data_IF_630812919549
#
_entry.id   IF_630812919549
#
_cell.length_a   1.000
_cell.length_b   1.000
_cell.length_c   1.000
_cell.angle_alpha   90.00
_cell.angle_beta   90.00
_cell.angle_gamma   90.00
#
_symmetry.space_group_name_H-M   'P 1'
#
loop_
_entity.id
_entity.type
_entity.pdbx_description
1 polymer ?
#
# COMPACT_ATOMS: atom_id res chain seq x y z
N UNK A 1 -55.89 -38.11 20.81
CA UNK A 1 -54.84 -37.02 21.20
C UNK A 1 -53.32 -37.75 20.42
N UNK A 2 -52.83 -36.98 19.44
CA UNK A 2 -51.37 -37.12 18.86
C UNK A 2 -50.53 -35.95 19.77
N UNK A 3 -49.56 -36.57 20.00
CA UNK A 3 -47.90 -36.18 20.68
C UNK A 3 -47.46 -35.47 19.43
N UNK A 4 -47.54 -34.39 19.02
CA UNK A 4 -46.37 -33.66 18.83
C UNK A 4 -44.98 -33.51 19.09
N UNK A 5 -44.07 -33.92 18.33
CA UNK A 5 -42.59 -34.35 19.21
C UNK A 5 -42.11 -33.17 18.49
N UNK A 6 -41.43 -32.58 19.27
CA UNK A 6 -40.45 -30.95 18.84
C UNK A 6 -39.51 -31.15 18.64
N UNK A 7 -39.23 -31.36 17.29
CA UNK A 7 -37.38 -31.72 16.82
C UNK A 7 -36.47 -30.79 17.04
N UNK A 8 -35.68 -30.31 17.65
CA UNK A 8 -34.70 -29.14 17.82
C UNK A 8 -33.77 -29.89 16.99
N UNK A 9 -33.39 -28.75 15.69
CA UNK A 9 -32.65 -29.11 14.57
C UNK A 9 -31.49 -28.10 15.34
N UNK A 10 -30.19 -29.16 16.15
CA UNK A 10 -28.97 -28.67 15.81
C UNK A 10 -28.70 -28.12 15.22
N UNK A 11 -28.39 -27.00 14.47
CA UNK A 11 -27.25 -26.48 13.96
C UNK A 11 -26.02 -26.33 13.94
N UNK A 12 -25.37 -27.61 13.81
CA UNK A 12 -23.95 -27.13 13.73
C UNK A 12 -23.08 -26.34 12.36
N UNK A 13 -22.95 -25.09 12.80
CA UNK A 13 -22.63 -24.15 12.07
C UNK A 13 -20.92 -24.71 12.16
N UNK A 14 -20.26 -25.68 11.04
CA UNK A 14 -19.42 -26.07 11.10
C UNK A 14 -18.49 -24.89 10.17
N UNK A 15 -17.69 -23.77 11.01
CA UNK A 15 -17.10 -22.52 10.79
C UNK A 15 -15.81 -23.63 10.44
N UNK A 16 -15.68 -23.93 8.84
CA UNK A 16 -14.39 -24.23 7.96
C UNK A 16 -13.37 -22.82 7.82
N UNK A 17 -12.67 -22.25 8.90
CA UNK A 17 -11.72 -21.76 8.29
C UNK A 17 -10.40 -21.97 7.98
N UNK A 18 -10.96 -21.78 6.36
CA UNK A 18 -9.67 -22.46 5.36
C UNK A 18 -8.33 -20.98 6.32
N UNK A 19 -7.71 -21.23 6.85
CA UNK A 19 -6.53 -20.83 7.25
C UNK A 19 -5.54 -21.28 5.56
N UNK A 20 -5.45 -20.03 4.72
CA UNK A 20 -5.09 -19.85 3.74
C UNK A 20 -2.99 -19.55 4.48
N UNK A 21 -2.27 -20.50 4.58
CA UNK A 21 -1.44 -20.40 4.82
C UNK A 21 -0.47 -19.74 3.62
N UNK A 22 -0.05 -18.33 3.46
CA UNK A 22 0.09 -17.97 2.93
C UNK A 22 1.00 -17.90 1.88
N UNK A 23 1.40 -18.69 1.33
CA UNK A 23 2.73 -19.60 0.83
C UNK A 23 3.06 -19.09 -0.21
N UNK A 24 3.83 -17.33 0.46
CA UNK A 24 5.06 -16.46 -0.76
C UNK A 24 5.27 -15.98 0.47
N UNK A 25 6.77 -16.13 0.89
CA UNK A 25 8.09 -15.31 1.94
C UNK A 25 7.93 -13.60 1.76
N UNK A 26 7.13 -13.08 3.19
CA UNK A 26 7.18 -11.83 3.16
C UNK A 26 8.70 -11.48 3.34
N UNK A 27 9.05 -10.88 2.37
CA UNK A 27 10.59 -10.45 2.25
C UNK A 27 10.03 -8.71 2.89
N UNK A 28 9.30 -8.60 3.35
CA UNK A 28 9.49 -7.23 4.13
C UNK A 28 9.15 -7.65 5.54
N UNK A 29 10.25 -6.92 6.63
CA UNK A 29 9.84 -7.29 8.32
C UNK A 29 9.54 -5.57 8.63
N UNK A 30 8.86 -5.80 9.52
CA UNK A 30 8.18 -4.37 10.30
C UNK A 30 8.74 -4.25 11.66
N UNK A 31 9.14 -2.99 12.33
CA UNK A 31 9.72 -2.87 13.30
C UNK A 31 9.40 -1.82 14.67
N UNK A 32 9.42 -1.61 15.42
CA UNK A 32 8.92 -0.66 16.72
C UNK A 32 10.09 0.26 16.73
N UNK A 33 11.78 0.12 16.36
CA UNK A 33 12.81 0.39 16.18
C UNK A 33 13.60 0.65 15.31
N UNK A 34 14.35 1.59 15.44
CA UNK A 34 15.28 2.18 13.83
C UNK A 34 16.79 1.41 14.50
N UNK A 35 16.79 0.75 15.59
CA UNK A 35 18.47 0.14 15.86
C UNK A 35 18.12 -1.39 15.51
N UNK A 36 17.16 -1.82 14.79
CA UNK A 36 16.51 -3.14 14.20
C UNK A 36 17.76 -3.07 12.93
N UNK A 37 18.37 -4.74 12.73
CA UNK A 37 19.43 -4.74 11.96
C UNK A 37 18.90 -4.95 10.31
N UNK A 38 19.30 -4.62 9.67
CA UNK A 38 19.43 -5.16 8.52
C UNK A 38 19.85 -6.63 7.84
N UNK A 39 18.35 -7.02 7.56
CA UNK A 39 19.20 -8.63 6.61
C UNK A 39 18.80 -8.01 5.25
N UNK A 40 19.77 -9.40 4.91
CA UNK A 40 20.05 -9.31 3.27
C UNK A 40 18.62 -9.89 2.33
N UNK A 41 18.61 -9.46 1.17
CA UNK A 41 17.55 -9.98 0.34
C UNK A 41 16.28 -9.46 1.08
N UNK A 42 16.22 -8.07 2.29
CA UNK A 42 15.25 -8.60 3.28
C UNK A 42 14.53 -6.57 2.94
N UNK A 43 13.38 -6.22 2.85
CA UNK A 43 12.98 -4.77 2.92
C UNK A 43 12.65 -4.50 4.06
N UNK A 44 12.71 -3.55 5.06
CA UNK A 44 12.06 -3.19 6.64
C UNK A 44 11.58 -1.99 6.94
N UNK A 45 10.72 -1.84 7.62
CA UNK A 45 9.35 -0.50 7.56
C UNK A 45 9.97 -0.08 9.31
N UNK A 46 10.07 0.75 9.44
CA UNK A 46 9.48 1.49 10.97
C UNK A 46 8.88 2.44 10.39
N UNK A 47 8.38 3.06 11.75
CA UNK A 47 6.82 3.91 11.79
C UNK A 47 6.62 3.93 13.83
N UNK A 48 7.09 5.03 14.12
CA UNK A 48 6.76 5.64 15.81
C UNK A 48 5.63 5.42 16.27
N UNK A 49 4.76 4.48 15.87
CA UNK A 49 3.42 4.01 16.15
C UNK A 49 3.36 3.52 17.40
N UNK A 50 3.98 2.52 17.57
CA UNK A 50 4.17 1.81 18.92
C UNK A 50 4.86 2.91 19.99
N UNK A 51 6.16 3.51 19.78
CA UNK A 51 7.07 4.58 20.22
C UNK A 51 6.03 5.50 21.28
N UNK A 52 5.06 5.50 20.80
CA UNK A 52 4.33 6.95 20.73
C UNK A 52 2.93 5.99 21.93
N UNK A 53 2.79 5.06 22.29
CA UNK A 53 2.18 3.84 23.14
C UNK A 53 2.90 3.87 24.04
N UNK A 54 4.02 3.57 23.93
CA UNK A 54 5.13 3.19 24.85
C UNK A 54 5.57 4.31 26.20
N UNK A 55 5.48 5.68 24.79
CA UNK A 55 5.73 6.57 25.62
C UNK A 55 4.53 6.88 26.91
N UNK A 56 3.25 6.66 26.95
CA UNK A 56 2.18 7.08 27.52
C UNK A 56 2.26 6.00 28.32
N UNK A 57 2.53 4.39 28.02
CA UNK A 57 2.94 3.85 29.31
C UNK A 57 3.97 4.11 30.17
N UNK A 58 4.95 4.58 29.75
CA UNK A 58 6.24 5.14 30.66
C UNK A 58 5.60 6.29 31.79
N UNK A 59 4.70 7.01 31.30
CA UNK A 59 3.96 8.08 31.65
C UNK A 59 3.04 8.04 33.05
N UNK A 60 2.44 6.65 32.54
CA UNK A 60 1.16 6.14 33.48
C UNK A 60 1.78 5.18 34.60
N UNK A 61 2.79 4.44 34.04
CA UNK A 61 3.88 3.97 35.34
C UNK A 61 4.35 5.42 36.17
N UNK A 62 4.91 6.34 35.70
CA UNK A 62 5.95 7.53 35.88
C UNK A 62 7.31 6.20 36.19
N UNK A 63 7.44 5.37 35.43
CA UNK A 63 8.80 4.38 35.98
C UNK A 63 8.82 3.71 34.37
N UNK A 64 10.02 3.29 34.26
CA UNK A 64 10.43 2.25 33.20
C UNK A 64 9.68 1.31 33.12
N UNK A 65 9.10 1.10 31.76
CA UNK A 65 8.17 -0.28 31.22
C UNK A 65 8.99 -1.49 31.76
N UNK A 66 8.67 -2.23 32.87
CA UNK A 66 9.74 -3.97 33.19
C UNK A 66 8.62 -4.77 33.07
N UNK A 67 9.38 -5.92 32.74
CA UNK A 67 8.63 -7.46 32.43
C UNK A 67 8.98 -7.95 33.22
N UNK A 68 8.44 -9.28 33.36
CA UNK A 68 9.00 -10.48 34.20
C UNK A 68 9.86 -11.55 32.91
N UNK A 69 9.61 -11.33 32.16
CA UNK A 69 10.24 -12.06 31.16
C UNK A 69 11.50 -10.98 29.91
N UNK A 70 12.56 -10.64 30.32
CA UNK A 70 13.31 -9.87 29.32
C UNK A 70 13.77 -10.23 28.07
N UNK A 71 12.29 -9.44 26.97
CA UNK A 71 12.79 -9.22 25.69
C UNK A 71 13.47 -8.36 25.34
N UNK A 72 14.67 -8.33 23.67
CA UNK A 72 15.35 -7.40 23.70
C UNK A 72 14.62 -6.32 23.21
N UNK A 73 13.41 -6.68 22.06
CA UNK A 73 12.23 -5.48 21.84
C UNK A 73 11.90 -4.46 22.96
N UNK A 74 11.70 -4.93 24.23
CA UNK A 74 11.64 -4.05 24.96
C UNK A 74 12.93 -3.46 25.77
N UNK A 75 13.86 -4.00 25.69
CA UNK A 75 15.37 -3.20 26.01
C UNK A 75 15.36 -2.04 24.83
N UNK A 76 14.96 -2.39 23.61
CA UNK A 76 15.05 -1.47 22.48
C UNK A 76 14.11 -0.11 22.45
N UNK A 77 12.98 -0.69 22.92
CA UNK A 77 11.92 0.53 23.55
C UNK A 77 11.62 1.08 24.46
N UNK A 78 12.71 1.00 25.49
CA UNK A 78 13.24 1.78 26.46
C UNK A 78 14.15 2.82 26.32
N UNK A 79 14.85 2.18 25.49
CA UNK A 79 15.85 3.24 24.84
C UNK A 79 15.98 4.09 24.44
N UNK A 80 14.66 3.58 23.28
CA UNK A 80 13.99 4.94 22.22
C UNK A 80 13.58 5.66 23.14
N UNK A 81 12.25 5.47 23.59
CA UNK A 81 11.84 5.72 25.24
C UNK A 81 12.65 5.93 26.04
N UNK A 82 12.81 7.19 26.33
CA UNK A 82 13.08 7.45 28.15
C UNK A 82 12.23 8.49 28.35
N UNK A 83 12.78 8.85 29.44
CA UNK A 83 12.33 10.10 30.39
C UNK A 83 12.26 11.58 29.80
N UNK A 84 13.13 11.48 28.85
CA UNK A 84 13.50 13.06 28.06
C UNK A 84 12.63 12.71 26.30
N UNK A 85 11.76 11.81 25.54
CA UNK A 85 11.43 11.24 25.08
C UNK A 85 10.59 12.55 24.21
N UNK A 86 10.75 13.08 23.31
CA UNK A 86 10.30 13.73 22.09
C UNK A 86 9.44 13.53 21.06
N UNK A 87 8.33 13.25 21.02
CA UNK A 87 7.82 12.75 19.89
C UNK A 87 8.44 13.20 18.67
N UNK A 88 8.69 12.05 17.41
CA UNK A 88 9.31 12.87 16.12
C UNK A 88 8.58 13.81 14.88
N UNK A 89 7.21 13.72 15.98
CA UNK A 89 5.77 14.07 15.24
C UNK A 89 5.45 15.57 16.09
N UNK A 90 4.78 16.70 15.32
CA UNK A 90 4.19 17.87 16.16
C UNK A 90 2.94 17.09 16.60
N UNK A 91 2.85 18.07 17.62
CA UNK A 91 1.04 18.09 18.65
C UNK A 91 -0.19 17.84 17.32
N UNK A 92 -0.31 18.18 16.30
CA UNK A 92 -1.50 18.51 15.53
C UNK A 92 -1.57 16.80 14.40
N UNK A 93 -0.38 15.77 14.37
CA UNK A 93 -0.14 15.10 13.20
C UNK A 93 0.04 13.57 14.43
N UNK A 94 0.00 13.79 15.33
CA UNK A 94 -0.36 12.33 15.99
C UNK A 94 -1.45 12.90 17.41
N UNK A 95 -2.32 11.45 18.11
CA UNK A 95 -2.87 11.39 18.86
C UNK A 95 -2.12 9.82 19.77
N UNK A 96 -1.92 10.28 21.13
CA UNK A 96 -1.50 8.98 22.13
C UNK A 96 -2.08 9.13 23.65
N UNK A 97 -2.42 7.80 23.52
CA UNK A 97 -3.07 8.15 25.26
C UNK A 97 -3.23 6.35 25.77
N UNK A 98 -3.58 6.38 26.84
CA UNK A 98 -3.31 5.04 27.62
C UNK A 98 -5.01 5.28 28.89
N UNK A 99 -6.04 4.63 29.37
CA UNK A 99 -6.20 4.31 30.39
C UNK A 99 -6.96 3.27 30.49
N UNK A 100 -7.88 3.52 31.27
CA UNK A 100 -9.28 1.76 32.02
C UNK A 100 -10.18 2.33 30.82
N UNK A 101 -11.28 0.62 30.71
CA UNK A 101 -12.42 0.72 30.24
C UNK A 101 -13.27 1.37 31.36
N UNK A 102 -13.29 0.98 32.58
CA UNK A 102 -14.11 1.63 33.45
C UNK A 102 -14.34 3.12 33.95
N UNK A 103 -13.06 3.59 32.88
CA UNK A 103 -12.87 5.18 33.05
C UNK A 103 -13.13 5.67 31.58
N UNK A 104 -14.03 4.83 30.73
CA UNK A 104 -14.44 5.71 28.95
C UNK A 104 -13.04 6.09 28.35
N UNK A 105 -12.02 5.18 28.58
CA UNK A 105 -10.79 5.43 27.29
C UNK A 105 -11.02 5.24 25.87
N UNK A 106 -12.51 4.06 25.64
CA UNK A 106 -12.70 4.37 24.61
C UNK A 106 -13.33 5.34 23.75
N UNK A 107 -14.26 6.19 24.70
CA UNK A 107 -15.40 7.08 24.51
C UNK A 107 -14.18 8.15 24.19
N UNK A 108 -13.30 7.56 24.99
CA UNK A 108 -12.16 9.65 24.89
C UNK A 108 -11.08 9.34 23.93
N UNK A 109 -10.88 8.16 22.97
CA UNK A 109 -10.25 7.79 22.00
C UNK A 109 -11.49 8.14 21.02
N UNK A 110 -12.47 7.76 20.72
CA UNK A 110 -13.27 8.22 19.91
C UNK A 110 -13.69 9.37 19.41
N UNK A 111 -13.70 10.41 20.59
CA UNK A 111 -13.93 11.78 20.52
C UNK A 111 -12.54 12.27 19.71
N UNK A 112 -11.44 11.71 20.64
CA UNK A 112 -10.69 12.80 20.18
C UNK A 112 -10.00 12.66 18.94
N UNK A 113 -9.99 10.85 18.22
CA UNK A 113 -10.08 10.93 17.13
C UNK A 113 -10.99 11.00 15.59
N UNK A 114 -12.17 11.35 16.48
CA UNK A 114 -12.91 12.15 15.31
C UNK A 114 -12.86 13.71 15.26
N UNK A 115 -13.03 14.46 16.35
CA UNK A 115 -12.57 15.84 16.25
C UNK A 115 -10.99 16.41 15.59
N UNK A 116 -9.66 15.16 15.65
CA UNK A 116 -9.05 15.84 15.17
C UNK A 116 -8.80 15.19 13.87
N UNK A 117 -9.04 14.27 13.54
CA UNK A 117 -8.35 14.04 12.10
C UNK A 117 -10.04 13.38 11.08
N UNK A 118 -11.30 13.32 11.37
CA UNK A 118 -12.54 12.73 11.32
C UNK A 118 -12.54 11.71 10.64
N UNK A 119 -12.18 10.62 11.68
CA UNK A 119 -11.87 9.21 11.72
C UNK A 119 -13.04 8.99 12.41
N UNK A 120 -13.64 7.77 12.37
CA UNK A 120 -14.26 6.83 12.99
C UNK A 120 -13.98 6.01 13.58
N UNK A 121 -13.86 5.49 15.15
CA UNK A 121 -13.66 4.46 15.81
C UNK A 121 -14.01 3.16 16.27
N UNK A 122 -13.71 2.69 16.18
CA UNK A 122 -14.58 0.96 16.49
C UNK A 122 -14.04 0.85 17.64
N UNK A 123 -15.15 0.68 18.56
CA UNK A 123 -14.92 0.22 19.98
C UNK A 123 -14.30 -1.37 20.21
N UNK A 124 -13.71 -2.20 20.49
CA UNK A 124 -13.12 -3.62 21.25
C UNK A 124 -14.33 -3.68 22.34
N UNK A 125 -14.59 -4.63 22.18
CA UNK A 125 -15.46 -5.25 23.43
C UNK A 125 -14.55 -6.04 24.53
N UNK A 126 -14.10 -5.02 25.69
CA UNK A 126 -12.91 -5.43 26.60
C UNK A 126 -14.07 -4.88 27.93
N UNK A 127 -13.27 -5.98 28.42
CA UNK A 127 -13.68 -5.77 30.18
C UNK A 127 -13.28 -4.38 31.20
N UNK A 128 -14.10 -4.39 32.57
CA UNK A 128 -13.62 -2.74 32.67
C UNK A 128 -12.21 -2.67 33.48
N UNK A 129 -11.95 -3.65 33.63
CA UNK A 129 -9.92 -3.89 34.42
C UNK A 129 -9.22 -3.94 33.53
N UNK A 130 -9.36 -3.63 31.88
CA UNK A 130 -8.60 -3.59 30.83
C UNK A 130 -8.31 -2.39 30.54
N UNK A 131 -6.81 -2.08 30.63
CA UNK A 131 -5.79 -0.81 30.45
C UNK A 131 -5.69 -0.91 28.66
N UNK A 132 -6.07 0.06 28.14
CA UNK A 132 -5.98 -0.16 26.19
C UNK A 132 -4.67 1.57 26.47
N UNK A 133 -3.49 0.62 25.82
CA UNK A 133 -2.78 2.08 25.07
C UNK A 133 -3.28 1.97 24.04
N UNK A 134 -3.04 3.84 23.23
CA UNK A 134 -3.49 3.70 21.85
C UNK A 134 -2.73 4.53 21.22
N UNK A 135 -2.57 4.53 20.02
CA UNK A 135 -1.62 6.08 19.23
C UNK A 135 -2.63 5.68 17.78
N UNK A 136 -2.52 6.88 16.95
CA UNK A 136 -3.18 7.41 15.90
C UNK A 136 -2.08 8.16 15.08
N UNK A 137 -1.27 8.32 14.31
CA UNK A 137 -0.88 9.34 13.40
C UNK A 137 -1.07 9.46 12.17
N UNK A 138 -1.13 10.57 11.68
CA UNK A 138 -1.38 11.20 10.03
C UNK A 138 -0.68 12.14 9.70
N UNK A 139 -0.39 11.95 8.79
CA UNK A 139 0.48 12.92 7.90
C UNK A 139 -0.24 12.78 6.45
N UNK A 140 -0.50 13.80 5.52
CA UNK A 140 -0.57 14.02 4.41
C UNK A 140 0.29 14.86 3.77
N UNK A 141 1.56 14.98 3.00
CA UNK A 141 2.78 14.58 2.67
C UNK A 141 2.70 15.67 1.01
N UNK A 142 1.62 15.90 0.42
CA UNK A 142 1.56 17.13 -0.47
C UNK A 142 2.36 18.08 -1.28
N UNK A 143 3.05 17.74 -2.28
CA UNK A 143 4.46 18.04 -2.90
C UNK A 143 4.08 19.46 -3.03
N UNK A 144 5.08 20.14 -3.53
CA UNK A 144 5.30 21.86 -3.00
C UNK A 144 5.02 21.68 -4.98
N UNK A 145 5.95 20.82 -5.89
CA UNK A 145 5.32 20.62 -7.10
C UNK A 145 4.98 19.55 -7.44
N UNK A 146 4.08 18.92 -8.02
CA UNK A 146 3.37 17.07 -7.75
C UNK A 146 4.46 17.23 -9.86
N UNK A 147 4.20 15.83 -9.68
CA UNK A 147 4.93 14.82 -10.93
C UNK A 147 4.02 14.96 -12.33
N UNK A 148 4.47 15.36 -13.58
CA UNK A 148 3.31 15.14 -14.35
C UNK A 148 3.10 13.67 -15.27
N UNK A 149 4.77 12.87 -15.34
CA UNK A 149 4.75 11.56 -16.04
C UNK A 149 4.70 10.42 -15.43
N UNK A 150 4.28 9.27 -16.37
CA UNK A 150 4.42 8.12 -15.54
C UNK A 150 5.00 7.14 -16.76
N UNK A 151 6.34 6.39 -15.73
CA UNK A 151 7.42 5.83 -16.72
C UNK A 151 6.85 3.98 -16.17
N UNK A 152 6.06 3.26 -16.82
CA UNK A 152 5.46 2.46 -16.43
C UNK A 152 6.43 0.96 -17.04
N UNK A 153 6.58 0.56 -16.26
CA UNK A 153 7.57 -1.00 -16.94
C UNK A 153 8.73 -0.94 -16.65
N UNK A 154 9.43 -0.51 -15.67
CA UNK A 154 10.92 -0.27 -15.82
C UNK A 154 11.42 -1.55 -14.82
N UNK A 155 12.77 -1.41 -14.23
CA UNK A 155 12.80 -2.66 -14.28
C UNK A 155 13.48 -1.65 -12.55
N UNK A 156 13.40 -2.80 -11.73
CA UNK A 156 14.30 -2.47 -10.20
C UNK A 156 15.17 -3.50 -9.74
N UNK A 157 15.96 -3.38 -9.12
CA UNK A 157 17.08 -4.57 -8.63
C UNK A 157 17.47 -4.95 -10.07
N UNK A 158 17.51 -4.61 -10.96
CA UNK A 158 17.77 -5.02 -12.60
C UNK A 158 16.94 -6.46 -13.10
N UNK A 159 15.96 -6.49 -11.98
CA UNK A 159 15.49 -8.31 -12.01
C UNK A 159 13.58 -7.58 -11.69
N UNK A 160 13.06 -6.96 -11.08
CA UNK A 160 11.51 -7.17 -10.98
C UNK A 160 11.48 -5.58 -11.85
N UNK A 161 9.91 -6.03 -12.43
CA UNK A 161 9.29 -4.69 -13.99
C UNK A 161 8.24 -4.08 -12.94
N UNK A 162 8.30 -2.83 -12.91
CA UNK A 162 7.47 -2.10 -11.79
C UNK A 162 7.13 -0.59 -12.29
N UNK A 163 6.22 0.24 -12.05
CA UNK A 163 5.72 1.33 -12.45
C UNK A 163 6.41 1.98 -11.70
N UNK A 164 7.02 3.42 -12.82
CA UNK A 164 7.45 4.79 -11.97
C UNK A 164 6.67 5.92 -12.42
N UNK A 165 6.90 6.77 -11.71
CA UNK A 165 6.33 8.55 -11.76
C UNK A 165 7.82 9.23 -11.83
N UNK A 166 7.72 10.35 -12.37
CA UNK A 166 8.58 11.69 -13.19
C UNK A 166 8.73 12.80 -13.53
N UNK A 167 9.72 13.30 -13.94
CA UNK A 167 9.96 14.90 -14.56
C UNK A 167 10.05 14.44 -15.56
N UNK A 168 9.58 14.92 -16.86
CA UNK A 168 9.69 15.14 -17.85
C UNK A 168 11.12 15.56 -18.26
N UNK A 169 11.87 14.40 -19.54
CA UNK A 169 12.87 15.58 -19.97
C UNK A 169 12.90 16.21 -20.86
N UNK A 170 12.51 17.57 -20.31
CA UNK A 170 12.30 18.92 -20.87
C UNK A 170 12.82 20.10 -20.09
N UNK A 171 13.43 20.85 -21.21
CA UNK A 171 14.34 22.49 -20.75
C UNK A 171 13.47 23.06 -19.66
N UNK A 172 11.62 23.31 -20.08
CA UNK A 172 10.53 23.63 -19.04
C UNK A 172 10.25 22.90 -17.96
N UNK A 173 10.67 22.04 -17.29
CA UNK A 173 10.15 21.35 -16.18
C UNK A 173 10.42 22.04 -14.41
N UNK A 174 9.62 21.88 -14.06
CA UNK A 174 9.77 22.33 -13.15
C UNK A 174 10.57 22.41 -11.52
N UNK A 175 11.53 21.83 -11.63
CA UNK A 175 12.40 21.26 -10.39
C UNK A 175 12.24 21.70 -9.35
N UNK A 176 11.47 23.36 -8.98
CA UNK A 176 11.06 23.90 -7.60
C UNK A 176 11.32 22.97 -6.55
N UNK A 177 10.58 22.30 -6.79
CA UNK A 177 10.17 21.40 -5.69
C UNK A 177 10.69 20.33 -5.07
N UNK A 178 12.02 20.34 -5.81
CA UNK A 178 13.65 19.11 -5.44
C UNK A 178 14.05 19.58 -5.48
N UNK A 179 15.07 19.24 -4.11
CA UNK A 179 16.38 19.39 -4.42
C UNK A 179 16.97 18.65 -3.40
N UNK A 180 18.57 18.10 -4.33
CA UNK A 180 19.53 17.05 -4.24
C UNK A 180 20.39 18.10 -3.35
N UNK A 181 20.60 16.81 -1.85
CA UNK A 181 20.85 17.47 -0.74
C UNK A 181 22.78 16.41 -0.94
N UNK A 182 22.91 15.35 -2.12
CA UNK A 182 24.14 14.52 -1.97
C UNK A 182 24.19 14.19 -3.44
N UNK A 183 25.03 13.62 -4.17
CA UNK A 183 25.57 13.35 -5.62
C UNK A 183 26.31 12.90 -5.64
N UNK A 184 26.94 10.99 -5.73
CA UNK A 184 28.02 10.91 -6.53
C UNK A 184 28.47 10.02 -7.56
N UNK A 185 26.57 9.55 -7.93
CA UNK A 185 26.74 9.28 -8.89
C UNK A 185 24.96 8.64 -9.02
N UNK A 186 24.44 8.13 -10.19
CA UNK A 186 23.07 7.86 -10.59
C UNK A 186 22.94 6.87 -9.55
N UNK A 187 23.79 5.77 -9.25
CA UNK A 187 23.76 4.64 -8.13
C UNK A 187 23.63 5.36 -6.58
N UNK A 188 23.95 6.23 -6.54
CA UNK A 188 24.37 7.01 -4.81
C UNK A 188 24.17 8.59 -4.40
N UNK A 189 22.96 8.67 -4.66
CA UNK A 189 22.71 10.01 -4.16
C UNK A 189 21.72 10.25 -3.06
N UNK A 190 21.08 11.92 -2.81
CA UNK A 190 20.38 11.48 -1.64
C UNK A 190 18.83 13.25 -2.29
N UNK A 191 17.97 12.75 -2.38
CA UNK A 191 16.73 13.67 -3.00
C UNK A 191 16.20 13.85 -1.93
N UNK A 192 16.02 15.45 -2.11
CA UNK A 192 14.30 16.09 -1.01
C UNK A 192 13.31 16.00 -1.86
N UNK A 193 11.81 15.95 -1.97
CA UNK A 193 10.46 16.46 -2.72
C UNK A 193 10.12 16.98 -1.54
N UNK A 194 10.32 18.41 -1.91
CA UNK A 194 9.79 19.63 -0.80
C UNK A 194 8.67 19.36 -0.77
N UNK A 195 8.01 19.15 0.57
CA UNK A 195 6.31 19.54 1.00
C UNK A 195 5.93 20.95 1.19
N UNK A 196 4.34 21.09 1.05
CA UNK A 196 3.81 22.16 0.99
C UNK A 196 3.98 22.26 2.40
N UNK A 197 4.06 21.74 3.79
CA UNK A 197 4.13 21.94 5.02
C UNK A 197 5.70 21.93 4.68
N UNK A 198 6.38 23.09 4.95
CA UNK A 198 8.01 22.85 4.97
C UNK A 198 8.67 22.87 5.54
N UNK A 199 8.20 22.62 7.07
CA UNK A 199 9.25 21.92 7.87
C UNK A 199 9.21 20.45 7.84
N UNK A 200 7.73 19.45 7.04
CA UNK A 200 7.79 18.31 7.05
C UNK A 200 8.95 17.99 5.84
N UNK A 201 9.90 16.97 5.57
CA UNK A 201 10.69 16.39 4.65
C UNK A 201 10.34 15.33 4.60
N UNK A 202 10.45 14.88 2.99
CA UNK A 202 10.31 13.58 2.43
C UNK A 202 11.84 13.66 1.55
N UNK A 203 12.53 12.50 1.94
CA UNK A 203 13.94 12.24 1.56
C UNK A 203 13.80 10.94 0.90
N UNK A 204 14.32 10.37 -0.55
CA UNK A 204 14.79 9.23 -1.42
C UNK A 204 16.29 9.53 -1.16
N UNK A 205 16.70 8.29 -0.11
CA UNK A 205 18.19 7.97 -0.49
C UNK A 205 18.47 6.88 -1.36
N UNK A 206 18.78 6.50 -2.16
CA UNK A 206 19.57 5.53 -3.48
C UNK A 206 20.95 5.54 -2.44
N UNK A 207 21.68 4.86 -1.55
CA UNK A 207 22.97 4.91 -1.08
C UNK A 207 22.98 3.52 -0.06
N UNK A 208 24.47 3.17 0.03
CA UNK A 208 24.97 1.99 0.51
C UNK A 208 23.85 1.90 2.05
N UNK A 209 23.55 0.69 2.25
CA UNK A 209 22.75 0.55 3.62
C UNK A 209 23.91 0.18 5.00
N UNK A 210 23.42 0.74 5.84
CA UNK A 210 24.36 0.57 6.68
C UNK A 210 23.67 -0.45 7.85
N UNK A 211 24.15 -1.15 9.19
CA UNK A 211 24.09 -2.63 9.45
C UNK A 211 22.55 -2.22 10.62
N UNK A 212 21.70 -1.32 10.34
CA UNK A 212 20.20 -0.67 11.22
C UNK A 212 20.40 0.30 10.50
N UNK A 213 18.34 0.77 10.47
CA UNK A 213 18.12 1.81 10.07
C UNK A 213 18.65 2.85 10.94
N UNK A 214 19.08 2.65 12.15
CA UNK A 214 19.70 3.55 12.38
C UNK A 214 20.97 4.33 12.42
N UNK A 215 22.15 3.17 11.91
CA UNK A 215 23.21 3.38 11.33
C UNK A 215 22.79 4.38 10.10
N UNK A 216 21.95 3.71 9.00
CA UNK A 216 21.49 4.34 8.08
C UNK A 216 21.31 5.85 7.96
N UNK A 217 20.50 5.40 8.83
CA UNK A 217 19.64 7.32 9.33
C UNK A 217 20.90 8.60 9.15
N UNK A 218 21.78 8.05 10.31
CA UNK A 218 22.50 8.75 10.86
C UNK A 218 23.56 9.33 9.67
N UNK A 219 24.29 8.08 9.25
CA UNK A 219 24.93 8.04 7.91
C UNK A 219 24.27 9.58 6.79
N UNK A 220 22.87 9.38 6.04
CA UNK A 220 21.98 10.01 5.56
C UNK A 220 22.42 11.35 5.88
N UNK A 221 21.62 11.86 7.68
CA UNK A 221 21.68 12.72 8.08
C UNK A 221 23.31 13.70 7.70
N UNK A 222 23.63 12.53 7.97
CA UNK A 222 25.97 13.31 7.82
C UNK A 222 26.07 13.73 6.79
N UNK A 223 25.70 13.37 5.51
CA UNK A 223 25.82 13.90 4.27
C UNK A 223 24.76 14.62 3.94
N UNK A 224 23.97 14.92 4.56
CA UNK A 224 22.93 16.12 4.37
C UNK A 224 23.36 17.12 5.08
N UNK A 225 23.99 16.98 5.85
CA UNK A 225 25.00 18.12 6.91
C UNK A 225 25.73 18.55 6.35
N UNK A 226 27.05 17.82 5.72
CA UNK A 226 27.92 18.00 5.10
C UNK A 226 27.97 19.03 3.50
N UNK A 227 27.32 18.19 2.93
CA UNK A 227 26.98 18.47 1.31
C UNK A 227 26.52 20.29 1.28
N UNK A 228 26.68 20.91 0.35
CA UNK A 228 25.28 21.93 0.24
C UNK A 228 24.67 21.27 -0.89
N UNK A 229 23.43 21.57 -0.50
CA UNK A 229 21.75 21.67 -1.48
C UNK A 229 22.36 22.19 -3.00
N UNK A 230 22.11 21.12 -3.79
CA UNK A 230 21.82 21.88 -4.98
C UNK A 230 20.43 21.57 -5.40
N UNK A 231 19.81 22.72 -6.29
CA UNK A 231 18.76 22.84 -7.06
C UNK A 231 18.52 21.82 -8.38
N UNK A 232 17.57 20.89 -8.90
CA UNK A 232 17.64 19.96 -10.23
C UNK A 232 17.87 21.11 -11.22
N UNK A 233 18.26 21.03 -12.54
CA UNK A 233 18.42 21.59 -13.68
C UNK A 233 17.64 21.21 -15.47
N UNK A 234 17.18 22.16 -16.01
CA UNK A 234 16.11 22.10 -16.32
C UNK A 234 16.52 20.03 -16.97
N UNK A 235 17.26 19.65 -17.82
CA UNK A 235 16.74 17.87 -18.50
C UNK A 235 16.93 17.14 -17.48
N UNK A 236 17.50 17.56 -16.20
CA UNK A 236 17.30 16.45 -15.02
C UNK A 236 16.19 15.40 -14.75
N UNK A 237 16.11 14.50 -15.08
CA UNK A 237 15.54 13.29 -14.86
C UNK A 237 14.79 12.49 -13.78
N UNK A 238 13.77 12.54 -13.12
CA UNK A 238 13.56 11.97 -11.48
C UNK A 238 12.95 10.72 -11.95
N UNK A 239 12.91 9.48 -11.32
CA UNK A 239 11.98 8.26 -11.28
C UNK A 239 11.93 7.56 -10.16
N UNK A 240 10.59 8.28 -9.50
CA UNK A 240 10.03 7.49 -8.14
C UNK A 240 9.23 6.36 -8.50
N UNK A 241 9.84 4.93 -7.98
CA UNK A 241 8.50 4.13 -7.96
C UNK A 241 7.76 4.09 -7.25
N UNK A 242 6.12 3.73 -7.43
CA UNK A 242 5.00 4.26 -7.06
C UNK A 242 4.97 2.99 -5.89
N UNK A 243 4.64 3.31 -4.51
CA UNK A 243 4.10 3.01 -3.40
C UNK A 243 3.25 2.69 -2.97
N UNK A 244 2.75 1.49 -2.43
CA UNK A 244 1.31 1.02 -1.45
C UNK A 244 1.58 0.14 -0.57
N UNK A 245 1.40 0.58 0.74
CA UNK A 245 1.19 -0.02 2.07
C UNK A 245 0.15 0.38 2.55
N UNK A 246 -0.75 -0.96 2.52
CA UNK A 246 -2.09 -1.10 3.33
C UNK A 246 -1.89 -2.52 3.86
N UNK A 247 -1.69 -2.31 5.04
CA UNK A 247 -1.31 -3.68 6.31
C UNK A 247 -1.87 -3.36 7.68
N UNK A 248 -2.27 -4.83 8.13
CA UNK A 248 -3.07 -4.68 9.50
C UNK A 248 -2.14 -5.96 9.88
N UNK A 249 -1.18 -5.63 11.15
CA UNK A 249 0.06 -6.70 11.74
C UNK A 249 -0.50 -6.68 13.20
N UNK A 250 0.04 -7.93 13.83
CA UNK A 250 0.16 -8.02 15.28
C UNK A 250 1.59 -7.74 15.84
N UNK A 251 2.15 -7.10 16.59
CA UNK A 251 3.41 -7.25 17.30
C UNK A 251 3.54 -8.55 18.68
N UNK A 252 3.79 -9.68 17.89
CA UNK A 252 3.61 -10.91 18.56
C UNK A 252 4.41 -11.01 19.73
N UNK A 253 5.54 -10.22 19.46
CA UNK A 253 7.35 -9.93 19.92
C UNK A 253 6.65 -9.58 21.39
N UNK A 254 5.73 -8.47 21.54
CA UNK A 254 4.95 -8.01 22.82
C UNK A 254 3.87 -8.65 23.58
N UNK A 255 3.05 -9.17 22.69
CA UNK A 255 2.05 -9.93 23.54
C UNK A 255 2.38 -11.17 24.21
N UNK A 256 1.84 -11.39 25.07
CA UNK A 256 1.43 -11.89 25.95
C UNK A 256 2.46 -12.05 27.38
N UNK A 257 3.47 -10.67 27.25
CA UNK A 257 4.60 -10.30 27.92
C UNK A 257 3.80 -9.83 29.30
N UNK A 258 4.10 -9.95 30.34
CA UNK A 258 3.67 -9.77 31.82
C UNK A 258 4.73 -8.24 32.45
N UNK A 259 4.01 -7.94 33.12
CA UNK A 259 4.70 -6.15 33.62
C UNK A 259 4.93 -6.86 35.04
N UNK A 260 6.07 -6.40 35.31
CA UNK A 260 6.40 -6.38 36.63
C UNK A 260 6.93 -5.49 37.53
N UNK A 261 6.79 -4.05 36.93
CA UNK A 261 6.34 -2.65 37.52
C UNK A 261 4.72 -3.09 38.38
N UNK A 262 4.95 -2.48 40.19
CA UNK A 262 3.87 -2.67 40.57
C UNK A 262 2.63 -2.50 40.46
N UNK A 263 2.71 -1.18 40.32
CA UNK A 263 1.03 -1.07 39.63
C UNK A 263 0.63 -1.99 38.60
N UNK A 264 1.39 -2.14 37.88
CA UNK A 264 0.90 -3.10 36.78
C UNK A 264 1.04 -5.01 36.64
N UNK A 265 1.74 -5.60 38.03
CA UNK A 265 2.15 -6.45 38.44
C UNK A 265 1.36 -7.74 37.59
N UNK A 266 1.54 -8.48 36.74
CA UNK A 266 1.34 -9.97 36.67
C UNK A 266 0.16 -9.39 35.37
N UNK A 267 -0.24 -8.54 34.83
CA UNK A 267 -0.80 -8.06 33.90
C UNK A 267 -0.23 -8.66 32.87
N UNK A 268 -1.25 -8.58 31.71
CA UNK A 268 -0.39 -9.20 30.24
C UNK A 268 -0.71 -8.24 29.47
N UNK A 269 0.30 -8.30 27.96
CA UNK A 269 -0.09 -7.36 26.96
C UNK A 269 -1.03 -8.75 26.23
N UNK A 270 -2.18 -8.68 26.36
CA UNK A 270 -3.18 -9.40 25.32
C UNK A 270 -3.05 -9.27 24.10
N UNK A 271 -2.97 -7.88 23.15
CA UNK A 271 -3.00 -7.35 21.86
C UNK A 271 -2.20 -6.84 21.21
N UNK A 272 -1.22 -6.37 20.28
CA UNK A 272 -0.65 -5.08 19.89
C UNK A 272 -1.27 -5.61 18.49
N UNK A 273 -1.84 -4.43 18.10
CA UNK A 273 -2.07 -4.49 16.66
C UNK A 273 -1.73 -3.09 15.95
N UNK A 274 -0.83 -2.85 14.79
CA UNK A 274 -0.52 -1.95 14.31
C UNK A 274 -1.56 -2.01 12.65
N UNK A 275 -1.66 -0.98 12.30
CA UNK A 275 -2.27 -0.60 11.15
C UNK A 275 -1.77 0.40 10.53
N UNK A 276 -0.63 -0.02 9.58
CA UNK A 276 0.04 0.93 8.58
C UNK A 276 -0.94 0.78 6.90
N UNK A 277 -1.14 2.46 6.72
CA UNK A 277 -1.54 2.77 5.58
C UNK A 277 -0.41 4.00 4.86
N UNK A 278 0.02 3.71 4.01
CA UNK A 278 0.87 4.58 2.91
C UNK A 278 1.10 4.74 1.40
N UNK A 279 0.57 5.81 0.25
CA UNK A 279 0.98 5.30 -0.79
C UNK A 279 1.06 6.86 -1.31
N UNK A 280 2.49 6.50 -1.93
CA UNK A 280 3.56 7.50 -2.77
C UNK A 280 2.92 7.22 -4.19
N UNK A 281 2.63 8.78 -4.79
CA UNK A 281 2.46 8.63 -6.32
C UNK A 281 2.40 9.98 -6.18
N UNK A 282 2.19 10.29 -7.95
CA UNK A 282 2.36 11.95 -8.50
C UNK A 282 2.04 13.24 -7.61
N UNK A 283 1.25 12.98 -7.00
CA UNK A 283 0.43 14.20 -6.31
C UNK A 283 1.21 14.53 -4.82
N UNK A 284 1.49 13.35 -4.58
CA UNK A 284 1.55 13.82 -2.88
C UNK A 284 1.78 12.07 -1.91
N UNK A 285 2.00 12.35 -0.87
CA UNK A 285 1.96 11.14 -0.18
C UNK A 285 0.13 11.18 -0.03
N UNK A 286 -0.83 9.89 -0.97
CA UNK A 286 -2.29 10.21 -0.19
C UNK A 286 -2.61 10.93 -1.53
N UNK A 287 -3.73 10.27 -2.33
CA UNK A 287 -4.97 11.43 -3.05
C UNK A 287 -5.79 12.45 -2.04
N UNK A 288 -6.05 13.62 -3.09
CA UNK A 288 -5.92 14.44 -3.96
C UNK A 288 -6.56 15.89 -4.09
N UNK A 289 -6.46 16.37 -5.15
CA UNK A 289 -5.91 16.47 -6.40
C UNK A 289 -5.14 18.06 -6.75
N UNK A 290 -4.96 18.72 -8.12
CA UNK A 290 -5.85 18.89 -9.37
C UNK A 290 -4.96 19.75 -10.85
N UNK A 291 -4.86 19.48 -11.59
CA UNK A 291 -4.29 20.24 -13.21
C UNK A 291 -5.34 21.32 -13.64
N UNK A 292 -4.72 22.15 -14.06
CA UNK A 292 -4.50 22.85 -15.53
C UNK A 292 -3.27 23.92 -16.03
N UNK A 293 -2.98 24.24 -17.21
CA UNK A 293 -2.27 24.91 -17.78
C UNK A 293 -1.53 26.16 -17.73
N UNK A 294 -0.75 26.34 -18.39
CA UNK A 294 0.00 27.71 -19.05
C UNK A 294 1.29 27.36 -19.75
N UNK A 295 1.81 28.27 -21.17
CA UNK A 295 2.65 28.55 -22.11
C UNK A 295 3.64 29.76 -21.87
N UNK A 296 4.82 29.22 -22.81
CA UNK A 296 5.48 30.61 -23.40
C UNK A 296 6.69 30.14 -22.55
N UNK A 297 7.67 31.03 -23.07
CA UNK A 297 8.25 31.37 -24.38
C UNK A 297 9.69 31.08 -24.59
N UNK A 298 10.65 31.36 -26.05
CA UNK A 298 11.63 30.11 -26.52
C UNK A 298 12.45 31.57 -26.28
N UNK A 299 13.64 30.90 -26.38
CA UNK A 299 15.13 31.97 -26.28
C UNK A 299 16.05 31.07 -26.64
N UNK A 300 17.35 31.60 -27.26
CA UNK A 300 18.24 30.90 -28.11
C UNK A 300 18.93 29.72 -27.46
N UNK A 301 19.92 28.84 -28.69
CA UNK A 301 20.34 27.57 -28.21
C UNK A 301 21.89 27.99 -27.83
N UNK A 302 22.33 27.80 -26.87
CA UNK A 302 23.31 27.33 -26.43
C UNK A 302 23.87 26.24 -26.03
N UNK A 303 25.14 25.34 -25.96
CA UNK A 303 25.44 24.07 -26.22
C UNK A 303 24.52 23.64 -24.61
N UNK A 304 23.49 22.61 -24.81
CA UNK A 304 22.82 22.52 -23.61
C UNK A 304 23.44 21.21 -23.17
N UNK A 305 24.48 21.04 -21.92
CA UNK A 305 24.63 19.80 -21.05
C UNK A 305 23.17 18.62 -21.04
N UNK A 306 23.96 17.32 -21.09
CA UNK A 306 23.24 16.17 -20.64
C UNK A 306 22.58 16.71 -19.46
N UNK A 307 21.60 16.43 -18.71
CA UNK A 307 20.66 16.35 -17.29
C UNK A 307 20.94 14.56 -17.40
N UNK A 308 20.77 14.45 -15.78
CA UNK A 308 20.92 13.33 -15.00
C UNK A 308 19.88 12.55 -15.21
N UNK A 309 19.83 11.23 -15.07
CA UNK A 309 18.96 10.23 -14.52
C UNK A 309 18.86 10.00 -12.73
N UNK A 310 18.36 10.79 -12.03
CA UNK A 310 17.95 10.61 -10.77
C UNK A 310 16.91 9.19 -10.74
N UNK A 311 17.23 8.26 -11.15
CA UNK A 311 16.62 6.53 -10.99
C UNK A 311 16.48 6.20 -9.67
N UNK A 312 15.48 5.99 -8.95
CA UNK A 312 15.71 5.06 -7.58
C UNK A 312 15.44 3.57 -8.12
N UNK A 313 16.10 3.21 -8.98
CA UNK A 313 16.09 1.71 -9.59
C UNK A 313 16.37 0.78 -8.82
N UNK A 314 17.57 0.64 -7.86
CA UNK A 314 17.83 -0.14 -7.03
C UNK A 314 17.09 0.40 -5.25
N UNK A 315 18.12 -0.37 -4.62
CA UNK A 315 17.75 -0.56 -3.09
C UNK A 315 17.91 0.52 -2.16
N UNK A 316 16.89 1.40 -1.77
CA UNK A 316 17.18 2.62 -1.79
C UNK A 316 16.22 2.69 -0.20
N UNK A 317 16.37 4.07 0.83
CA UNK A 317 15.39 4.13 1.52
C UNK A 317 14.29 5.61 1.15
N UNK A 318 13.23 5.59 1.58
CA UNK A 318 12.24 6.49 2.00
C UNK A 318 12.22 6.90 3.81
N UNK A 319 12.69 8.48 3.75
CA UNK A 319 12.43 8.96 5.06
C UNK A 319 11.86 9.77 5.06
N UNK A 320 10.74 10.11 6.22
CA UNK A 320 10.01 11.45 6.50
C UNK A 320 10.12 11.61 8.12
N UNK A 321 10.17 12.80 8.36
CA UNK A 321 10.47 13.65 9.35
C UNK A 321 10.37 14.59 9.38
N UNK A 322 10.35 15.32 10.96
CA UNK A 322 10.31 17.06 11.03
C UNK A 322 11.63 17.71 10.88
N UNK A 323 11.60 18.96 10.14
CA UNK A 323 13.01 19.88 10.09
C UNK A 323 12.94 20.09 11.97
N UNK A 324 12.22 20.05 12.66
CA UNK A 324 12.29 20.57 14.31
C UNK A 324 12.47 19.10 15.16
N UNK A 325 13.17 18.41 14.79
CA UNK A 325 13.62 16.50 15.24
C UNK A 325 14.77 16.04 14.45
N UNK A 326 15.33 15.22 15.38
CA UNK A 326 16.13 14.97 15.45
C UNK A 326 16.14 13.02 14.75
N UNK A 327 15.09 12.54 15.07
CA UNK A 327 14.45 11.35 14.72
C UNK A 327 13.12 11.55 13.53
N UNK A 328 13.47 10.25 12.64
CA UNK A 328 12.18 10.04 11.92
C UNK A 328 11.22 9.77 12.22
N UNK A 329 9.73 9.77 11.83
CA UNK A 329 8.76 9.21 12.35
C UNK A 329 8.15 8.37 11.52
N UNK A 330 8.70 8.00 10.27
CA UNK A 330 8.61 6.91 9.18
C UNK A 330 10.08 6.73 8.32
N UNK A 331 10.14 5.17 8.12
CA UNK A 331 11.97 5.30 7.38
C UNK A 331 10.83 3.73 6.86
N UNK A 332 11.34 3.90 5.74
CA UNK A 332 11.15 2.42 4.81
C UNK A 332 12.55 2.14 4.02
N UNK A 333 13.42 1.26 4.40
CA UNK A 333 14.45 0.69 3.56
C UNK A 333 13.86 -0.60 2.33
N UNK A 334 13.94 0.06 1.18
CA UNK A 334 13.03 -0.62 0.13
C UNK A 334 14.23 -1.63 -0.72
N UNK A 335 13.95 -2.64 -0.45
CA UNK A 335 15.16 -3.91 -0.91
C UNK A 335 14.31 -4.52 -2.22
N UNK A 336 13.02 -4.92 -2.33
CA UNK A 336 12.39 -5.71 -2.89
C UNK A 336 10.71 -4.77 -3.90
N UNK A 337 10.46 -5.73 -4.45
CA UNK A 337 8.89 -4.55 -5.57
C UNK A 337 7.21 -4.88 -3.86
N UNK A 338 8.33 -5.77 -2.78
CA UNK A 338 6.91 -5.84 -2.02
C UNK A 338 5.75 -5.30 -2.12
N UNK A 339 5.78 -3.72 -2.25
CA UNK A 339 4.36 -2.41 -2.15
C UNK A 339 4.74 -1.82 -3.46
N UNK A 340 5.53 -2.13 -4.62
CA UNK A 340 5.96 -1.18 -5.36
C UNK A 340 4.60 -1.95 -6.48
N UNK A 341 3.56 -0.19 -6.89
CA UNK A 341 3.35 -0.64 -8.00
C UNK A 341 3.92 -1.64 -9.03
N UNK A 342 3.30 -2.78 -9.33
CA UNK A 342 3.86 -4.30 -10.05
C UNK A 342 2.74 -4.65 -10.85
N UNK A 343 2.77 -5.31 -11.92
CA UNK A 343 1.70 -6.12 -12.69
C UNK A 343 2.17 -7.47 -12.67
N UNK A 344 2.36 -8.31 -11.33
CA UNK A 344 2.74 -9.48 -11.51
C UNK A 344 1.45 -10.10 -11.49
N UNK A 345 0.71 -10.88 -13.01
CA UNK A 345 0.08 -11.58 -13.33
C UNK A 345 0.54 -12.92 -13.41
N UNK A 346 0.07 -13.69 -12.59
CA UNK A 346 0.67 -15.59 -12.95
C UNK A 346 0.05 -15.83 -14.16
N UNK A 347 1.08 -16.28 -15.66
CA UNK A 347 1.21 -17.18 -16.68
C UNK A 347 1.25 -18.10 -16.19
N UNK A 348 -0.11 -18.98 -16.42
CA UNK A 348 -0.25 -20.38 -16.91
C UNK A 348 -0.57 -20.74 -18.40
N UNK A 349 -0.63 -21.62 -18.59
CA UNK A 349 -1.27 -22.34 -20.10
C UNK A 349 -2.55 -22.58 -19.80
N UNK A 350 -3.29 -22.00 -20.52
CA UNK A 350 -5.01 -22.60 -20.58
C UNK A 350 -5.50 -23.91 -20.95
N UNK A 351 -5.74 -24.45 -20.16
CA UNK A 351 -6.54 -25.52 -21.06
C UNK A 351 -6.98 -25.90 -22.60
N UNK A 352 -7.42 -26.76 -22.86
CA UNK A 352 -8.12 -26.84 -24.58
C UNK A 352 -9.48 -26.01 -24.32
N UNK A 353 -10.53 -26.48 -23.19
CA UNK A 353 -11.73 -26.05 -22.89
C UNK A 353 -11.52 -24.15 -22.75
N UNK A 354 -10.48 -23.76 -22.07
CA UNK A 354 -10.25 -22.36 -21.79
C UNK A 354 -9.94 -21.99 -23.31
N UNK A 355 -8.89 -22.39 -24.16
CA UNK A 355 -8.79 -21.87 -25.19
C UNK A 355 -9.88 -21.62 -26.25
N UNK A 356 -11.00 -22.00 -26.14
CA UNK A 356 -11.92 -21.47 -27.17
C UNK A 356 -13.03 -20.44 -26.28
N UNK A 357 -12.61 -20.02 -24.91
CA UNK A 357 -12.96 -19.06 -24.56
C UNK A 357 -12.03 -17.81 -24.76
N UNK A 358 -11.29 -17.96 -25.00
CA UNK A 358 -10.08 -16.68 -25.73
C UNK A 358 -10.09 -16.11 -26.84
N UNK A 359 -9.85 -15.03 -26.83
CA UNK A 359 -10.48 -13.80 -27.25
C UNK A 359 -10.79 -12.50 -26.93
N UNK A 360 -11.92 -11.61 -27.61
CA UNK A 360 -12.28 -10.04 -26.82
C UNK A 360 -13.87 -10.75 -27.24
N UNK A 361 -14.39 -10.25 -26.03
CA UNK A 361 -16.00 -10.47 -26.09
C UNK A 361 -16.86 -9.24 -25.62
N UNK A 362 -17.90 -8.44 -26.44
CA UNK A 362 -18.27 -7.95 -25.90
C UNK A 362 -19.81 -7.90 -25.38
N UNK A 363 -19.71 -6.98 -23.99
CA UNK A 363 -20.77 -7.28 -23.37
C UNK A 363 -22.17 -6.28 -24.27
N UNK A 364 -23.20 -6.97 -24.62
CA UNK A 364 -24.20 -6.92 -25.83
C UNK A 364 -25.84 -6.28 -24.64
N UNK A 365 -25.67 -7.37 -23.90
CA UNK A 365 -27.33 -7.26 -22.60
C UNK A 365 -26.99 -8.05 -21.63
N UNK A 366 -27.52 -6.73 -20.49
CA UNK A 366 -27.61 -7.28 -19.12
C UNK A 366 -29.07 -7.59 -18.83
N UNK A 367 -29.42 -8.88 -17.99
CA UNK A 367 -30.90 -9.52 -18.23
C UNK A 367 -31.23 -9.72 -16.65
N UNK A 368 -32.01 -9.54 -15.98
CA UNK A 368 -32.01 -9.77 -14.31
C UNK A 368 -33.75 -9.20 -13.73
N UNK A 369 -34.27 -10.08 -12.77
CA UNK A 369 -35.06 -9.58 -12.33
C UNK A 369 -35.23 -8.69 -11.07
N UNK A 370 -36.54 -7.82 -11.21
CA UNK A 370 -36.64 -6.94 -10.44
C UNK A 370 -37.11 -6.80 -9.07
N UNK A 371 -37.28 -5.90 -8.11
CA UNK A 371 -38.13 -5.96 -7.29
C UNK A 371 -39.59 -6.90 -7.57
N UNK A 372 -40.34 -6.74 -8.19
CA UNK A 372 -41.80 -7.29 -8.84
C UNK A 372 -41.29 -8.64 -9.39
N UNK A 373 -40.48 -9.23 -9.56
CA UNK A 373 -40.25 -10.20 -10.42
C UNK A 373 -40.07 -10.26 -11.74
N UNK A 374 -40.23 -8.59 -12.26
CA UNK A 374 -40.58 -8.61 -13.86
C UNK A 374 -39.38 -8.56 -14.55
N UNK A 375 -39.06 -9.00 -15.96
CA UNK A 375 -37.67 -9.37 -16.26
C UNK A 375 -37.21 -8.02 -17.11
N UNK A 376 -36.06 -7.26 -16.53
CA UNK A 376 -35.53 -5.98 -16.51
C UNK A 376 -34.35 -6.80 -18.41
N UNK A 377 -34.10 -5.83 -19.49
CA UNK A 377 -32.96 -6.52 -20.20
C UNK A 377 -32.48 -4.90 -20.32
N UNK A 378 -31.53 -5.09 -20.08
CA UNK A 378 -30.12 -3.84 -20.58
C UNK A 378 -29.34 -3.68 -21.82
N UNK A 379 -29.46 -2.73 -22.57
CA UNK A 379 -28.31 -2.58 -23.69
C UNK A 379 -27.10 -2.28 -23.23
N UNK A 380 -25.90 -2.75 -23.07
CA UNK A 380 -24.68 -2.53 -22.67
C UNK A 380 -23.71 -2.39 -23.88
N UNK A 381 -24.27 -2.22 -25.37
CA UNK A 381 -23.41 -1.93 -26.32
C UNK A 381 -22.73 -0.97 -26.52
N UNK A 382 -23.81 0.16 -26.06
CA UNK A 382 -23.34 1.65 -25.88
C UNK A 382 -22.04 2.03 -24.85
N UNK A 383 -21.76 1.11 -23.85
CA UNK A 383 -21.07 1.09 -23.35
C UNK A 383 -19.60 0.47 -23.44
N UNK A 384 -19.73 0.21 -24.83
CA UNK A 384 -18.34 -0.51 -25.24
C UNK A 384 -17.25 -0.98 -24.19
N UNK A 385 -18.08 -1.81 -23.39
CA UNK A 385 -17.35 -2.63 -22.37
C UNK A 385 -16.89 -3.72 -23.22
N UNK A 386 -15.99 -4.65 -22.77
CA UNK A 386 -15.03 -5.83 -23.48
C UNK A 386 -14.13 -6.83 -22.44
N UNK A 387 -14.51 -7.81 -22.22
CA UNK A 387 -13.70 -9.09 -21.44
C UNK A 387 -12.88 -9.27 -22.70
N UNK A 388 -11.66 -9.42 -22.08
CA UNK A 388 -10.46 -10.10 -22.54
C UNK A 388 -9.88 -11.36 -21.88
N UNK A 389 -10.15 -12.46 -23.13
CA UNK A 389 -9.51 -13.89 -22.11
C UNK A 389 -8.50 -13.98 -23.35
N UNK A 390 -7.38 -14.12 -22.84
CA UNK A 390 -5.89 -14.69 -23.37
C UNK A 390 -5.52 -16.07 -23.37
N UNK A 391 -4.31 -16.57 -23.93
CA UNK A 391 -4.32 -17.87 -23.66
C UNK A 391 -3.30 -18.41 -22.92
N UNK A 392 -2.68 -17.75 -22.16
CA UNK A 392 -2.07 -17.62 -20.78
C UNK A 392 -2.46 -17.28 -19.51
N UNK A 393 -3.86 -17.33 -19.50
CA UNK A 393 -4.72 -17.64 -18.54
C UNK A 393 -5.08 -15.73 -18.08
N UNK A 394 -4.76 -14.94 -18.63
CA UNK A 394 -4.51 -13.95 -18.08
C UNK A 394 -5.98 -12.85 -18.46
N UNK A 395 -7.07 -12.06 -18.16
CA UNK A 395 -8.26 -11.40 -17.84
C UNK A 395 -8.06 -9.78 -17.79
N UNK A 396 -8.93 -9.37 -19.01
CA UNK A 396 -8.83 -7.82 -18.42
C UNK A 396 -10.57 -7.31 -18.81
N UNK A 397 -11.30 -6.61 -17.66
CA UNK A 397 -12.03 -5.81 -18.51
C UNK A 397 -11.87 -4.35 -19.24
N UNK A 398 -12.02 -4.17 -20.05
CA UNK A 398 -11.63 -2.67 -21.19
C UNK A 398 -13.17 -2.03 -21.20
N UNK A 399 -12.80 -0.55 -21.50
CA UNK A 399 -13.83 -0.05 -21.76
C UNK A 399 -13.71 1.29 -22.58
N UNK A 400 -13.86 1.60 -23.84
CA UNK A 400 -13.81 2.87 -24.29
C UNK A 400 -11.81 2.66 -24.93
N UNK A 401 -11.41 1.41 -25.14
CA UNK A 401 -10.10 1.27 -25.17
C UNK A 401 -9.22 1.29 -24.03
N UNK A 402 -10.02 1.69 -22.66
CA UNK A 402 -8.59 1.88 -21.94
C UNK A 402 -9.29 0.21 -20.45
N UNK A 403 -8.16 0.11 -20.79
CA UNK A 403 -8.20 -1.05 -19.66
C UNK A 403 -8.67 -0.86 -17.83
N UNK A 404 -9.45 -1.15 -17.37
CA UNK A 404 -10.46 -1.01 -16.25
C UNK A 404 -10.39 -2.16 -15.16
N UNK A 405 -10.10 -3.06 -15.38
CA UNK A 405 -9.10 -4.67 -14.38
C UNK A 405 -8.51 -5.03 -15.29
N UNK A 406 -7.52 -5.95 -14.57
CA UNK A 406 -6.90 -6.94 -15.12
C UNK A 406 -6.30 -7.60 -13.76
N UNK A 407 -6.55 -9.47 -14.53
CA UNK A 407 -6.83 -10.56 -13.54
C UNK A 407 -6.26 -11.88 -14.17
N UNK A 408 -6.43 -13.24 -13.82
CA UNK A 408 -6.34 -14.06 -14.37
C UNK A 408 -7.44 -14.90 -14.15
N UNK A 409 -7.78 -15.85 -15.03
CA UNK A 409 -9.04 -16.62 -15.38
C UNK A 409 -8.99 -18.22 -15.02
N UNK A 410 -9.77 -18.84 -14.24
CA UNK A 410 -10.21 -20.42 -14.65
C UNK A 410 -11.60 -20.91 -15.23
N UNK A 411 -11.40 -21.65 -15.65
CA UNK A 411 -12.36 -22.64 -16.20
C UNK A 411 -12.60 -23.41 -15.31
N UNK A 412 -13.64 -24.06 -14.66
CA UNK A 412 -14.22 -25.28 -13.88
C UNK A 412 -15.59 -25.49 -13.52
N UNK A 413 -16.14 -26.76 -13.89
CA UNK A 413 -17.03 -27.42 -13.77
C UNK A 413 -18.27 -25.84 -14.39
N UNK A 414 -17.74 -25.86 -15.95
CA UNK A 414 -18.82 -24.76 -16.27
C UNK A 414 -19.09 -23.54 -15.75
N UNK A 415 -18.11 -22.96 -14.35
CA UNK A 415 -17.86 -21.61 -14.34
C UNK A 415 -16.95 -21.56 -14.65
N UNK A 416 -16.66 -19.93 -15.33
CA UNK A 416 -15.77 -18.77 -15.18
C UNK A 416 -15.40 -18.48 -14.09
N UNK A 417 -14.34 -18.05 -13.31
CA UNK A 417 -13.82 -17.43 -12.41
C UNK A 417 -12.99 -16.95 -13.02
N UNK A 418 -13.23 -15.44 -12.52
CA UNK A 418 -11.78 -14.33 -12.89
C UNK A 418 -11.70 -13.61 -11.32
N UNK A 419 -10.28 -13.93 -11.82
CA UNK A 419 -9.61 -13.17 -10.16
C UNK A 419 -8.96 -11.78 -10.71
N UNK A 420 -9.64 -10.89 -10.29
CA UNK A 420 -9.16 -9.73 -10.14
C UNK A 420 -8.32 -9.10 -9.44
N UNK A 421 -6.77 -8.16 -10.14
CA UNK A 421 -5.84 -8.33 -8.76
C UNK A 421 -5.99 -6.56 -9.12
N UNK A 422 -6.40 -6.23 -7.43
CA UNK A 422 -6.90 -4.50 -7.23
C UNK A 422 -5.82 -3.93 -6.48
N UNK A 423 -4.85 -5.25 -5.78
CA UNK A 423 -3.13 -4.60 -5.46
C UNK A 423 -2.53 -5.82 -5.38
N UNK A 424 -1.58 -5.59 -5.08
CA UNK A 424 -0.51 -7.09 -4.74
C UNK A 424 -1.13 -8.30 -3.65
N UNK A 425 -1.48 -7.51 -3.05
CA UNK A 425 -2.39 -8.54 -1.68
C UNK A 425 -3.52 -8.33 -2.06
N UNK A 426 -4.55 -7.34 -2.18
CA UNK A 426 -6.44 -7.59 -2.61
C UNK A 426 -6.60 -8.07 -4.11
N UNK A 427 -7.14 -9.12 -4.06
CA UNK A 427 -7.54 -9.96 -5.02
C UNK A 427 -9.46 -9.82 -4.82
N UNK A 428 -9.75 -9.58 -5.68
CA UNK A 428 -11.83 -9.87 -5.83
C UNK A 428 -12.02 -10.69 -6.66
N UNK A 429 -13.20 -11.49 -6.84
CA UNK A 429 -13.59 -12.81 -7.32
C UNK A 429 -14.85 -12.46 -8.02
N UNK A 430 -14.88 -12.94 -9.52
CA UNK A 430 -16.22 -12.81 -9.94
C UNK A 430 -16.25 -14.16 -10.60
N UNK A 431 -17.23 -14.96 -10.19
CA UNK A 431 -18.03 -16.31 -10.70
C UNK A 431 -19.06 -16.24 -11.56
N UNK A 432 -18.82 -16.65 -12.86
CA UNK A 432 -19.31 -17.04 -14.15
C UNK A 432 -20.01 -18.23 -14.25
N UNK A 433 -21.25 -18.62 -14.22
CA UNK A 433 -21.91 -19.83 -14.88
C UNK A 433 -21.93 -19.74 -16.12
N UNK A 434 -21.22 -20.37 -17.00
CA UNK A 434 -21.69 -20.52 -18.77
C UNK A 434 -22.90 -21.22 -18.94
N UNK A 435 -23.89 -20.66 -19.50
CA UNK A 435 -25.53 -21.11 -19.66
C UNK A 435 -25.34 -21.55 -20.79
N UNK A 436 -24.85 -21.06 -22.08
CA UNK A 436 -24.28 -21.12 -23.33
C UNK A 436 -23.26 -20.72 -23.53
N UNK A 437 -22.36 -21.47 -24.31
CA UNK A 437 -21.34 -20.77 -25.39
C UNK A 437 -21.00 -21.05 -26.82
N UNK A 438 -20.69 -20.54 -27.69
CA UNK A 438 -20.77 -20.55 -29.38
C UNK A 438 -19.27 -19.78 -29.90
N UNK A 439 -17.79 -21.00 -29.61
CA UNK A 439 -17.21 -20.58 -30.20
C UNK A 439 -16.93 -19.46 -31.06
N UNK A 440 -16.11 -18.76 -31.04
CA UNK A 440 -15.95 -17.13 -31.99
C UNK A 440 -17.09 -16.62 -32.64
N UNK A 441 -18.49 -16.90 -32.03
CA UNK A 441 -19.56 -16.24 -31.84
C UNK A 441 -20.45 -15.70 -30.77
N UNK A 442 -20.11 -16.14 -29.87
CA UNK A 442 -21.60 -15.75 -28.23
C UNK A 442 -21.42 -16.23 -27.32
N UNK A 443 -21.61 -15.99 -26.12
CA UNK A 443 -21.27 -16.50 -24.80
C UNK A 443 -22.85 -15.81 -24.14
N UNK A 444 -23.76 -16.67 -22.76
CA UNK A 444 -24.34 -16.32 -22.40
C UNK A 444 -24.02 -16.58 -20.82
N UNK A 445 -23.36 -15.56 -19.92
CA UNK A 445 -23.12 -15.94 -18.63
C UNK A 445 -23.99 -15.65 -17.66
N UNK A 446 -23.86 -16.54 -16.29
CA UNK A 446 -25.10 -16.22 -15.31
C UNK A 446 -24.40 -15.41 -13.90
N UNK A 447 -24.61 -14.72 -13.00
CA UNK A 447 -23.99 -14.61 -12.09
C UNK A 447 -24.96 -13.98 -11.02
N UNK A 448 -25.37 -14.94 -9.76
CA UNK A 448 -26.49 -14.50 -9.00
C UNK A 448 -27.62 -14.84 -9.96
N UNK A 449 -28.53 -13.94 -9.76
CA UNK A 449 -29.70 -13.89 -10.85
C UNK A 449 -30.20 -12.61 -12.10
N UNK A 450 -28.59 -12.45 -12.24
CA UNK A 450 -28.40 -11.78 -13.79
C UNK A 450 -27.86 -12.23 -14.39
N UNK A 451 -28.06 -12.64 -15.85
CA UNK A 451 -27.64 -12.77 -16.99
C UNK A 451 -26.85 -11.94 -17.59
N UNK A 452 -25.37 -12.03 -18.90
CA UNK A 452 -25.30 -11.24 -19.36
C UNK A 452 -24.88 -11.69 -20.47
N UNK A 453 -25.30 -11.40 -21.93
CA UNK A 453 -24.76 -11.97 -23.24
C UNK A 453 -24.09 -11.19 -23.63
N UNK A 454 -23.23 -12.11 -24.46
CA UNK A 454 -21.60 -11.12 -25.07
C UNK A 454 -21.57 -12.20 -26.19
N UNK A 455 -21.00 -11.07 -27.05
CA UNK A 455 -21.00 -11.39 -28.47
C UNK A 455 -19.00 -11.40 -28.88
N UNK A 456 -18.74 -12.32 -29.61
CA UNK A 456 -17.24 -11.81 -29.66
C UNK A 456 -16.76 -11.32 -31.23
N UNK A 457 -15.77 -10.51 -30.96
CA UNK A 457 -15.13 -9.57 -31.75
C UNK A 457 -14.09 -9.67 -32.37
N UNK A 458 -12.86 -10.68 -31.64
CA UNK A 458 -11.73 -11.06 -32.61
C UNK A 458 -11.12 -11.73 -31.62
N UNK A 459 -10.06 -12.48 -31.99
CA UNK A 459 -9.39 -13.67 -31.21
C UNK A 459 -8.22 -12.71 -31.08
N UNK A 460 -7.52 -13.51 -29.76
CA UNK A 460 -6.10 -12.68 -29.44
C UNK A 460 -4.94 -13.88 -29.89
N UNK A 461 -4.37 -13.59 -30.94
CA UNK A 461 -3.60 -14.58 -31.12
C UNK A 461 -2.45 -14.39 -30.56
N UNK A 462 -1.17 -14.84 -30.84
CA UNK A 462 -0.48 -15.27 -29.53
C UNK A 462 0.55 -13.71 -29.43
N UNK A 463 -0.32 -12.82 -27.75
CA UNK A 463 0.50 -11.85 -27.66
C UNK A 463 1.84 -12.34 -26.85
N UNK A 464 2.39 -12.97 -27.41
CA UNK A 464 4.15 -12.84 -27.23
C UNK A 464 5.24 -11.67 -26.95
N UNK A 465 4.21 -10.85 -26.00
CA UNK A 465 4.04 -9.32 -26.13
C UNK A 465 3.70 -8.60 -27.62
N UNK A 466 2.78 -7.62 -27.08
CA UNK A 466 2.42 -6.42 -27.75
C UNK A 466 2.72 -5.15 -27.05
N UNK A 467 3.19 -4.30 -27.44
CA UNK A 467 2.85 -2.89 -26.78
C UNK A 467 1.54 -2.42 -26.79
N UNK A 468 1.53 -1.94 -24.91
CA UNK A 468 0.10 -1.51 -24.64
C UNK A 468 -0.15 0.22 -25.24
N UNK A 469 -0.03 0.38 -27.02
CA UNK A 469 -0.41 1.87 -27.37
C UNK A 469 -0.80 1.27 -28.99
N UNK A 470 -1.60 2.26 -29.46
CA UNK A 470 -2.05 2.19 -30.95
C UNK A 470 -0.61 3.38 -31.29
N UNK A 471 -0.59 3.96 -32.27
CA UNK A 471 -0.31 4.77 -32.71
C UNK A 471 -0.78 6.17 -32.63
#
# INVERSE_FOLDING_TARGET
>A
MKVSILITALLFSLSFSLSFAQGYTQKVQFTEVLDTPLKKDTSLVYCAGVELVWNEIYKYLDETPLFIEEKEIVKQLNSAVSKNYTSPLEAKSYYATIGLESEGIQDTIARHVKDKFNKDYTKDSLPPTALLGYAYLYKNLAYKSGFSEDYPKEKFNNKYIVDYFGTAKSEYDNHEGMVLHDYVDEGNFILEILCKDTMDQLLFAQVPAGKSLQESYAYIMDRCAKNKTENLKGRDIIKLPYLSIDTTRHVTELEELRFSNASLHNKKIEKVTENLKLELNKKGVRIESEVRFAIVDYADEEEIPDGRTLSIDSAYFVIMKRKDKDLPYFMYYVNGPEFMRHFYIPMRPVTQEENNLTGRWQFMEKTFLDENQDTVIYDLFSNRKTLCLYNNSRSEIQSNLYVKKRGEFELKDSKLLLIWHESYNKRTQEVYMIVSFVADKEMLLKQGDTYYKMEYIHGHQEFKFIPTHAE
#
